data_IF_386156999338
#
_entry.id   IF_386156999338
#
_cell.length_a   1.000
_cell.length_b   1.000
_cell.length_c   1.000
_cell.angle_alpha   90.00
_cell.angle_beta   90.00
_cell.angle_gamma   90.00
#
_symmetry.space_group_name_H-M   'P 1'
#
loop_
_entity.id
_entity.type
_entity.pdbx_description
1 polymer ?
#
# COMPACT_ATOMS: atom_id res chain seq x y z
N UNK A 1 -5.97 32.08 18.37
CA UNK A 1 -6.47 31.24 17.19
C UNK A 1 -6.26 30.60 16.60
N UNK A 2 -6.40 29.39 16.35
CA UNK A 2 -5.50 28.14 15.80
C UNK A 2 -6.06 28.46 14.02
N UNK A 3 -4.76 28.56 13.44
CA UNK A 3 -5.12 29.16 12.06
C UNK A 3 -5.11 27.96 10.94
N UNK A 4 -6.21 28.11 10.44
CA UNK A 4 -6.60 26.50 9.16
C UNK A 4 -5.33 26.55 8.69
N UNK A 5 -4.78 25.59 8.31
CA UNK A 5 -3.69 24.65 7.82
C UNK A 5 -3.58 24.94 6.32
N UNK A 6 -5.25 25.02 6.06
CA UNK A 6 -5.56 25.15 4.17
C UNK A 6 -5.29 26.67 3.85
N UNK A 7 -5.58 27.64 4.63
CA UNK A 7 -5.03 28.83 4.33
C UNK A 7 -3.63 29.14 4.20
N UNK A 8 -2.78 28.19 5.02
CA UNK A 8 -1.12 28.77 4.72
C UNK A 8 -0.72 28.11 3.26
N UNK A 9 -0.22 29.06 2.17
CA UNK A 9 0.64 28.64 0.92
C UNK A 9 2.04 27.94 0.80
N UNK A 10 2.58 27.98 2.09
CA UNK A 10 3.70 27.08 2.68
C UNK A 10 2.84 25.69 3.16
N UNK A 11 2.52 25.43 3.93
CA UNK A 11 2.03 24.38 4.11
C UNK A 11 1.76 23.40 3.22
N UNK A 12 2.47 22.44 2.73
CA UNK A 12 2.36 21.18 2.00
C UNK A 12 1.65 20.10 2.67
N UNK A 13 0.05 20.45 1.79
CA UNK A 13 -1.04 19.64 1.78
C UNK A 13 -0.05 18.54 1.17
N UNK A 14 -0.69 17.22 1.98
CA UNK A 14 -0.15 16.09 0.93
C UNK A 14 -1.73 15.69 0.60
N UNK A 15 -1.59 15.78 -0.69
CA UNK A 15 -2.92 15.78 -1.57
C UNK A 15 -2.84 14.67 -2.79
N UNK A 16 -1.48 13.49 -1.96
CA UNK A 16 -1.36 12.45 -2.49
C UNK A 16 -2.50 11.50 -2.01
N UNK A 17 -3.80 11.37 -3.18
CA UNK A 17 -4.86 10.28 -2.94
C UNK A 17 -4.08 9.01 -2.62
N UNK A 18 -4.60 8.22 -1.62
CA UNK A 18 -4.54 6.53 -1.74
C UNK A 18 -4.99 6.22 -2.87
N UNK A 19 -3.41 5.23 -3.74
CA UNK A 19 -3.73 4.44 -4.34
C UNK A 19 -4.35 3.43 -4.58
N UNK A 20 -5.58 3.32 -4.47
CA UNK A 20 -6.07 1.74 -4.74
C UNK A 20 -5.04 0.64 -5.11
N UNK A 21 -5.90 -0.24 -4.69
CA UNK A 21 -4.95 -1.64 -4.74
C UNK A 21 -4.98 -2.57 -5.95
N UNK A 22 -6.53 -2.08 -6.79
CA UNK A 22 -7.05 -2.46 -7.99
C UNK A 22 -5.75 -2.06 -8.80
N UNK A 23 -5.28 -0.67 -8.86
CA UNK A 23 -4.01 0.59 -9.46
C UNK A 23 -2.67 -0.80 -9.12
N UNK A 24 -2.74 -1.07 -7.74
CA UNK A 24 -1.02 -1.39 -7.44
C UNK A 24 -1.12 -3.02 -8.70
N UNK A 25 -2.11 -3.71 -8.16
CA UNK A 25 -1.77 -4.82 -9.28
C UNK A 25 -1.96 -4.39 -10.56
N UNK A 26 -2.53 -3.92 -11.10
CA UNK A 26 -2.19 -3.77 -12.59
C UNK A 26 -0.90 -3.18 -12.89
N UNK A 27 -0.49 -2.75 -11.72
CA UNK A 27 1.14 -1.80 -11.93
C UNK A 27 2.06 -3.17 -12.35
N UNK A 28 1.45 -3.72 -10.92
CA UNK A 28 2.55 -5.02 -11.04
C UNK A 28 2.52 -6.23 -12.13
N UNK A 29 1.39 -6.26 -12.37
CA UNK A 29 0.69 -7.32 -13.63
C UNK A 29 1.69 -6.77 -14.81
N UNK A 30 1.60 -5.62 -15.12
CA UNK A 30 2.27 -4.78 -16.15
C UNK A 30 4.14 -5.02 -16.31
N UNK A 31 4.60 -4.71 -14.99
CA UNK A 31 5.87 -4.79 -14.61
C UNK A 31 6.55 -6.50 -15.09
N UNK A 32 5.46 -7.46 -14.19
CA UNK A 32 6.11 -9.36 -14.50
C UNK A 32 5.29 -9.60 -15.45
N UNK A 33 4.55 -9.11 -16.14
CA UNK A 33 4.68 -9.66 -17.65
C UNK A 33 2.49 -10.56 -17.37
N UNK A 34 2.46 -10.72 -16.31
CA UNK A 34 1.77 -11.87 -15.86
C UNK A 34 0.43 -11.59 -14.87
N UNK A 35 -0.47 -12.21 -15.03
CA UNK A 35 -1.44 -11.85 -13.66
C UNK A 35 -0.53 -12.05 -12.13
N UNK A 36 -1.46 -11.39 -11.26
CA UNK A 36 -1.40 -11.77 -10.04
C UNK A 36 -2.46 -11.95 -9.01
N UNK A 37 -2.17 -12.87 -8.10
CA UNK A 37 -3.07 -13.00 -7.21
C UNK A 37 -3.21 -12.14 -6.27
N UNK A 38 -4.42 -11.67 -5.58
CA UNK A 38 -4.67 -10.60 -4.10
C UNK A 38 -3.41 -11.08 -3.29
N UNK A 39 -2.85 -12.27 -3.34
CA UNK A 39 -1.89 -12.75 -1.99
C UNK A 39 -0.94 -12.35 -2.37
N UNK A 40 -0.16 -12.25 -4.22
CA UNK A 40 0.82 -11.95 -3.93
C UNK A 40 0.90 -10.21 -4.24
N UNK A 41 -0.03 -9.66 -4.76
CA UNK A 41 0.07 -7.79 -4.56
C UNK A 41 0.28 -8.04 -2.69
N UNK A 42 -0.41 -8.45 -2.20
CA UNK A 42 0.07 -8.07 -0.98
C UNK A 42 1.04 -8.85 -0.37
N UNK A 43 1.84 -9.86 -0.43
CA UNK A 43 2.74 -10.08 0.33
C UNK A 43 3.92 -9.23 -0.19
N UNK A 44 3.95 -8.78 -0.84
CA UNK A 44 5.00 -7.67 -2.38
C UNK A 44 5.19 -6.01 -1.74
N UNK A 45 3.67 -5.84 -0.95
CA UNK A 45 3.62 -4.21 -0.99
C UNK A 45 3.80 -4.31 0.83
N UNK A 46 3.69 -5.82 1.63
CA UNK A 46 3.46 -5.82 3.17
C UNK A 46 4.44 -6.62 3.52
N UNK A 47 5.46 -7.41 2.90
CA UNK A 47 6.81 -7.67 3.46
C UNK A 47 7.85 -7.26 3.06
N UNK A 48 9.25 -6.98 4.09
CA UNK A 48 10.02 -6.35 3.94
C UNK A 48 11.18 -6.84 2.83
N UNK A 49 11.29 -6.08 2.31
CA UNK A 49 12.06 -6.27 1.00
C UNK A 49 13.60 -7.44 1.50
N UNK A 50 13.61 -8.67 1.06
CA UNK A 50 14.55 -9.44 1.02
C UNK A 50 14.97 -10.19 2.22
N UNK A 51 13.09 -10.37 2.70
CA UNK A 51 13.02 -11.37 3.78
C UNK A 51 11.59 -12.14 3.86
N UNK A 52 10.99 -12.71 4.30
CA UNK A 52 9.72 -13.48 4.18
C UNK A 52 8.84 -12.84 5.51
N UNK A 53 9.52 -11.71 6.17
CA UNK A 53 8.64 -10.94 7.34
C UNK A 53 7.64 -9.80 6.50
N UNK A 54 6.71 -9.82 7.68
CA UNK A 54 5.59 -8.86 7.01
C UNK A 54 6.44 -7.61 8.21
N UNK A 55 6.01 -6.29 7.47
CA UNK A 55 6.43 -5.33 8.01
C UNK A 55 5.51 -4.70 9.20
N UNK A 56 4.53 -5.05 9.10
CA UNK A 56 3.24 -5.15 10.90
C UNK A 56 2.68 -6.07 10.97
N UNK A 57 2.12 -5.76 12.32
CA UNK A 57 1.62 -6.68 12.72
C UNK A 57 0.01 -7.36 12.17
N UNK A 58 -0.80 -5.95 12.01
CA UNK A 58 -1.75 -6.01 11.12
C UNK A 58 -1.70 -6.51 10.15
N UNK A 59 -0.61 -6.32 9.69
CA UNK A 59 -0.57 -7.19 7.94
C UNK A 59 -0.30 -8.82 8.10
N UNK A 60 0.04 -8.91 9.37
CA UNK A 60 0.04 -10.75 9.34
C UNK A 60 -1.39 -10.70 9.88
N UNK A 61 -2.17 -10.12 10.58
CA UNK A 61 -3.58 -10.65 10.86
C UNK A 61 -4.31 -10.57 9.52
N UNK A 62 -4.16 -9.90 8.55
CA UNK A 62 -5.00 -9.34 7.56
C UNK A 62 -4.26 -10.50 6.57
N UNK A 63 -2.88 -11.28 6.36
CA UNK A 63 -2.69 -12.26 5.78
C UNK A 63 -3.00 -13.44 6.28
N UNK A 64 -2.96 -13.75 7.41
CA UNK A 64 -3.78 -14.80 8.04
C UNK A 64 -5.20 -14.73 7.75
N UNK A 65 -6.27 -14.12 7.37
CA UNK A 65 -7.28 -13.83 6.72
C UNK A 65 -7.27 -14.22 5.23
N UNK A 66 -6.62 -14.04 4.39
CA UNK A 66 -6.60 -14.11 3.14
C UNK A 66 -5.94 -15.12 2.59
N UNK A 67 -5.32 -16.21 3.86
CA UNK A 67 -4.87 -17.53 3.59
C UNK A 67 -5.40 -18.84 4.28
N UNK A 68 -6.76 -18.10 5.01
CA UNK A 68 -7.69 -18.70 5.66
C UNK A 68 -8.61 -19.34 4.70
#
# INVERSE_FOLDING_TARGET
MKVNRATNPEANMHTSGSVSFATHQSRLEKELKRPLSFQEVFDKSHKKKGTDQYISDRAREVAISIYK
#
